data_IF_258950509301
#
_entry.id   IF_258950509301
#
_cell.length_a   1.000
_cell.length_b   1.000
_cell.length_c   1.000
_cell.angle_alpha   90.00
_cell.angle_beta   90.00
_cell.angle_gamma   90.00
#
_symmetry.space_group_name_H-M   'P 1'
#
loop_
_entity.id
_entity.type
_entity.pdbx_description
1 polymer ?
#
# COMPACT_ATOMS: atom_id res chain seq x y z
N UNK A 1 -12.34 39.68 -16.80
CA UNK A 1 -11.92 38.83 -15.08
C UNK A 1 -11.42 37.72 -16.28
N UNK A 2 -10.38 37.26 -15.57
CA UNK A 2 -8.86 36.22 -16.34
C UNK A 2 -9.38 35.07 -15.12
N UNK A 3 -10.08 34.10 -16.04
CA UNK A 3 -9.62 32.66 -15.05
C UNK A 3 -9.01 31.78 -15.73
N UNK A 4 -8.03 31.29 -14.92
CA UNK A 4 -6.68 30.02 -14.75
C UNK A 4 -7.58 28.81 -14.57
N UNK A 5 -7.72 27.88 -15.28
CA UNK A 5 -7.95 26.86 -15.51
C UNK A 5 -6.67 25.41 -15.61
N UNK A 6 -6.44 25.18 -14.31
CA UNK A 6 -5.48 24.06 -14.14
C UNK A 6 -5.59 22.69 -14.49
N UNK A 7 -5.46 21.91 -15.51
CA UNK A 7 -5.73 21.04 -16.08
C UNK A 7 -4.87 19.42 -15.04
N UNK A 8 -5.91 18.85 -15.23
CA UNK A 8 -5.09 17.32 -14.41
C UNK A 8 -4.63 16.73 -15.80
N UNK A 9 -3.48 16.42 -15.19
CA UNK A 9 -2.84 15.21 -16.34
C UNK A 9 -3.30 14.51 -16.92
N UNK A 10 -3.29 13.81 -17.71
CA UNK A 10 -4.01 12.91 -18.62
C UNK A 10 -3.22 11.41 -18.51
N UNK A 11 -2.31 11.56 -17.64
CA UNK A 11 -2.05 10.54 -16.72
C UNK A 11 -2.31 10.26 -15.37
N UNK A 12 -3.22 10.70 -14.76
CA UNK A 12 -3.44 11.21 -13.61
C UNK A 12 -4.94 9.84 -13.37
N UNK A 13 -5.91 10.28 -14.84
CA UNK A 13 -7.00 9.81 -14.96
C UNK A 13 -6.24 8.23 -15.31
N UNK A 14 -5.34 7.52 -16.15
CA UNK A 14 -4.99 6.54 -16.41
C UNK A 14 -4.80 5.65 -15.12
N UNK A 15 -4.04 6.14 -14.05
CA UNK A 15 -3.47 5.67 -12.39
C UNK A 15 -4.57 6.03 -12.43
N UNK A 16 -6.11 6.46 -11.79
CA UNK A 16 -6.91 6.42 -11.43
C UNK A 16 -7.33 4.96 -11.32
N UNK A 17 -7.80 4.76 -12.83
CA UNK A 17 -8.11 3.72 -13.35
C UNK A 17 -7.20 2.55 -13.04
N UNK A 18 -6.16 2.06 -13.51
CA UNK A 18 -5.27 1.23 -12.94
C UNK A 18 -5.25 1.16 -11.22
N UNK A 19 -5.48 2.02 -10.75
CA UNK A 19 -5.49 1.79 -8.74
C UNK A 19 -6.71 1.06 -8.89
N UNK A 20 -7.93 1.56 -9.16
CA UNK A 20 -8.87 0.73 -9.40
C UNK A 20 -9.32 -0.28 -9.67
N UNK A 21 -8.44 -1.00 -10.59
CA UNK A 21 -8.51 -2.50 -10.72
C UNK A 21 -7.76 -3.36 -10.06
N UNK A 22 -6.42 -2.55 -9.14
CA UNK A 22 -5.79 -2.82 -8.35
C UNK A 22 -6.61 -3.02 -6.91
N UNK A 23 -7.60 -2.73 -6.96
CA UNK A 23 -8.54 -2.40 -5.24
C UNK A 23 -7.94 -1.66 -4.30
N UNK A 24 -6.87 -0.46 -4.93
CA UNK A 24 -6.53 0.84 -4.43
C UNK A 24 -6.71 1.64 -4.26
N UNK A 25 -8.28 1.92 -3.13
CA UNK A 25 -8.81 3.49 -3.03
C UNK A 25 -7.91 4.62 -3.03
N UNK A 26 -8.23 5.60 -3.83
CA UNK A 26 -7.90 6.51 -3.72
C UNK A 26 -8.46 7.95 -3.31
N UNK A 27 -8.22 8.71 -2.19
CA UNK A 27 -8.91 9.74 -1.55
C UNK A 27 -8.04 11.22 -1.70
N UNK A 28 -8.80 11.92 -2.22
CA UNK A 28 -8.13 13.16 -1.78
C UNK A 28 -8.44 14.15 -0.75
N UNK A 29 -7.38 14.53 -0.14
CA UNK A 29 -7.95 15.68 1.43
C UNK A 29 -7.18 16.54 0.69
N UNK A 30 -7.75 17.93 0.36
CA UNK A 30 -7.18 19.35 0.09
C UNK A 30 -7.86 20.55 0.79
N UNK A 31 -6.93 21.50 0.74
CA UNK A 31 -7.32 22.74 1.50
C UNK A 31 -8.25 23.32 0.72
N UNK A 32 -8.56 23.16 -0.58
CA UNK A 32 -9.43 23.62 -1.88
C UNK A 32 -11.19 24.03 -1.12
N UNK A 33 -11.48 25.02 -1.96
CA UNK A 33 -13.10 25.14 -1.53
C UNK A 33 -13.67 23.87 -2.33
N UNK A 34 -14.91 23.20 -1.45
CA UNK A 34 -15.88 22.20 -1.89
C UNK A 34 -15.65 21.84 -3.40
N UNK A 35 -16.71 23.04 -4.08
CA UNK A 35 -16.61 23.02 -5.66
C UNK A 35 -15.43 22.89 -6.31
N UNK A 36 -14.35 23.38 -6.31
CA UNK A 36 -13.21 23.21 -6.77
C UNK A 36 -12.60 21.60 -6.64
N UNK A 37 -12.70 21.08 -5.45
CA UNK A 37 -12.38 19.72 -5.13
C UNK A 37 -13.48 18.82 -5.70
N UNK A 38 -14.39 19.10 -5.85
CA UNK A 38 -15.56 18.45 -6.95
C UNK A 38 -15.33 18.24 -8.24
N UNK A 39 -15.02 19.22 -8.54
CA UNK A 39 -14.68 19.86 -10.21
C UNK A 39 -13.07 18.77 -10.75
N UNK A 40 -12.56 19.00 -9.77
CA UNK A 40 -10.81 18.16 -9.72
C UNK A 40 -11.24 16.74 -9.85
N UNK A 41 -12.02 16.32 -8.30
CA UNK A 41 -12.11 15.04 -8.48
C UNK A 41 -12.86 14.41 -9.70
N UNK A 42 -13.99 15.00 -9.96
CA UNK A 42 -14.91 14.62 -11.38
C UNK A 42 -13.90 14.26 -12.45
N UNK A 43 -13.32 15.29 -13.22
CA UNK A 43 -11.97 15.35 -14.14
C UNK A 43 -11.21 14.41 -13.73
N UNK A 44 -10.62 13.76 -12.72
CA UNK A 44 -9.76 12.87 -12.42
C UNK A 44 -10.29 10.99 -12.58
N UNK A 45 -11.85 10.85 -12.88
CA UNK A 45 -12.46 10.30 -12.61
C UNK A 45 -12.78 9.26 -10.82
N UNK A 46 -12.27 10.26 -10.11
CA UNK A 46 -12.04 9.71 -8.50
C UNK A 46 -13.87 9.64 -8.15
N UNK A 47 -14.51 10.47 -8.74
CA UNK A 47 -16.03 11.10 -8.06
C UNK A 47 -16.57 11.30 -9.13
N UNK A 48 -18.13 10.15 -8.92
CA UNK A 48 -19.74 9.87 -9.53
C UNK A 48 -20.36 10.80 -9.14
N UNK A 49 -20.44 10.52 -7.92
CA UNK A 49 -21.58 11.05 -7.11
C UNK A 49 -21.58 12.50 -6.03
N UNK A 50 -21.99 13.52 -6.00
CA UNK A 50 -21.91 14.71 -5.24
C UNK A 50 -21.36 14.02 -3.83
N UNK A 51 -22.39 13.02 -3.22
CA UNK A 51 -22.16 12.60 -1.72
C UNK A 51 -20.73 11.86 -1.36
N UNK A 52 -20.02 11.71 -2.63
CA UNK A 52 -18.65 11.46 -2.46
C UNK A 52 -17.37 12.14 -2.21
N UNK A 53 -18.08 13.44 -1.66
CA UNK A 53 -17.16 14.85 -2.14
C UNK A 53 -17.95 15.61 -0.33
N UNK A 54 -17.22 15.99 0.57
CA UNK A 54 -17.29 16.49 1.84
C UNK A 54 -16.58 17.29 2.37
N UNK A 55 -16.85 19.05 3.13
CA UNK A 55 -16.17 19.48 3.99
C UNK A 55 -15.15 18.34 4.95
N UNK A 56 -14.39 18.52 5.56
CA UNK A 56 -13.49 18.00 6.50
C UNK A 56 -14.25 18.27 7.49
N UNK A 57 -14.73 19.75 8.09
CA UNK A 57 -14.54 19.99 9.98
C UNK A 57 -16.20 19.49 9.59
N UNK A 58 -16.82 19.40 8.32
CA UNK A 58 -18.69 19.08 8.39
C UNK A 58 -18.48 17.09 8.88
N UNK A 59 -17.84 16.56 7.86
CA UNK A 59 -17.52 15.39 8.05
C UNK A 59 -17.08 14.62 9.60
N UNK A 60 -15.86 15.14 9.91
CA UNK A 60 -15.73 15.45 11.62
C UNK A 60 -16.57 15.56 12.67
N UNK A 61 -17.53 16.16 12.55
CA UNK A 61 -18.92 16.72 13.78
C UNK A 61 -19.36 15.57 13.56
N UNK A 62 -19.38 14.63 12.50
CA UNK A 62 -20.27 13.30 12.80
C UNK A 62 -19.86 12.59 13.94
N UNK A 63 -21.11 11.63 14.36
CA UNK A 63 -20.82 10.50 15.33
C UNK A 63 -19.90 9.69 14.68
N UNK A 64 -18.82 9.39 15.80
CA UNK A 64 -17.99 8.13 15.17
C UNK A 64 -18.04 7.00 14.68
N UNK A 65 -19.29 6.47 15.20
CA UNK A 65 -19.68 5.24 14.27
C UNK A 65 -19.85 5.71 12.58
N UNK A 66 -21.06 6.78 12.92
CA UNK A 66 -21.42 6.96 11.29
C UNK A 66 -20.38 7.61 10.30
N UNK A 67 -18.99 7.99 11.18
CA UNK A 67 -17.86 8.63 10.15
C UNK A 67 -17.33 7.09 9.74
N UNK A 68 -16.96 6.09 10.29
CA UNK A 68 -16.70 5.03 10.18
C UNK A 68 -17.21 4.37 9.15
N UNK A 69 -18.65 4.56 9.27
CA UNK A 69 -19.25 3.55 8.29
C UNK A 69 -19.63 4.29 6.88
N UNK A 70 -19.25 6.20 6.95
CA UNK A 70 -18.93 6.77 6.16
C UNK A 70 -17.69 7.27 4.84
N UNK A 71 -17.00 5.91 5.87
CA UNK A 71 -15.33 6.78 5.57
C UNK A 71 -15.20 6.29 3.87
N UNK A 72 -15.38 5.17 3.92
CA UNK A 72 -14.89 3.98 2.38
C UNK A 72 -15.75 4.76 1.38
N UNK A 73 -17.14 5.36 1.34
CA UNK A 73 -17.50 6.10 0.26
C UNK A 73 -17.21 7.62 0.26
N UNK A 74 -16.21 8.20 0.58
CA UNK A 74 -15.65 9.53 0.79
C UNK A 74 -14.59 9.46 -0.19
N UNK A 75 -14.72 9.87 -1.07
CA UNK A 75 -13.26 9.99 -2.47
C UNK A 75 -12.30 11.59 -2.31
N UNK A 76 -13.70 13.04 -1.94
CA UNK A 76 -12.68 13.71 -1.34
C UNK A 76 -13.24 14.75 -0.42
N UNK A 77 -12.17 14.95 0.49
CA UNK A 77 -11.93 16.04 1.59
C UNK A 77 -11.53 17.20 1.36
N UNK A 78 -12.76 18.14 1.69
CA UNK A 78 -12.47 19.39 0.60
C UNK A 78 -11.86 20.30 2.35
N UNK A 79 -11.68 21.71 1.83
CA UNK A 79 -11.36 22.59 3.31
C UNK A 79 -10.21 21.91 4.14
N UNK A 80 -9.61 21.07 4.25
CA UNK A 80 -9.14 20.24 4.85
C UNK A 80 -7.78 21.44 5.95
N UNK A 81 -7.12 21.22 7.15
CA UNK A 81 -7.02 21.90 8.01
C UNK A 81 -5.71 20.89 7.82
N UNK A 82 -4.44 21.01 8.40
CA UNK A 82 -3.57 20.11 8.88
C UNK A 82 -3.92 19.29 9.92
N UNK A 83 -4.71 19.90 11.35
CA UNK A 83 -5.07 19.00 12.06
C UNK A 83 -6.28 18.30 11.83
N UNK A 84 -6.81 18.63 11.11
CA UNK A 84 -7.49 17.17 10.07
C UNK A 84 -7.39 16.33 9.37
N UNK A 85 -6.38 16.92 8.37
CA UNK A 85 -5.77 16.08 7.87
C UNK A 85 -5.02 14.88 8.64
N UNK A 86 -4.41 15.22 9.87
CA UNK A 86 -3.57 14.26 10.73
C UNK A 86 -5.51 13.43 11.47
N UNK A 87 -6.06 14.16 11.54
CA UNK A 87 -7.50 12.82 12.01
C UNK A 87 -8.10 12.15 10.99
N UNK A 88 -8.11 12.61 9.93
CA UNK A 88 -8.64 12.15 8.89
C UNK A 88 -7.65 10.52 8.43
N UNK A 89 -6.22 11.10 8.91
CA UNK A 89 -5.15 10.17 8.38
C UNK A 89 -5.35 8.54 9.74
N UNK A 90 -5.53 9.29 10.86
CA UNK A 90 -5.53 8.32 11.55
C UNK A 90 -6.74 7.14 11.73
N UNK A 91 -8.11 8.34 11.59
CA UNK A 91 -9.42 7.73 11.05
C UNK A 91 -9.12 6.22 9.92
N UNK A 92 -8.76 6.74 8.69
CA UNK A 92 -8.67 6.06 7.97
C UNK A 92 -7.83 4.41 8.10
N UNK A 93 -6.78 4.96 8.83
CA UNK A 93 -5.72 3.80 9.50
C UNK A 93 -6.28 2.67 10.47
N UNK A 94 -7.14 3.12 11.04
CA UNK A 94 -8.37 1.77 11.96
C UNK A 94 -8.98 0.69 11.04
N UNK A 95 -9.11 1.09 9.80
CA UNK A 95 -9.68 0.08 8.55
C UNK A 95 -9.01 0.17 7.32
N UNK A 96 -7.99 0.93 6.63
CA UNK A 96 -7.15 0.42 6.08
C UNK A 96 -5.28 1.13 6.13
N UNK A 97 -5.41 0.49 5.41
CA UNK A 97 -3.33 0.51 5.39
C UNK A 97 -3.30 2.05 3.87
N UNK A 98 -2.86 2.70 5.02
CA UNK A 98 -3.05 3.85 4.61
C UNK A 98 -1.36 4.39 3.69
N UNK A 99 -1.46 4.20 2.46
CA UNK A 99 0.02 5.66 1.82
C UNK A 99 -0.40 7.04 1.98
N UNK A 100 -0.12 8.22 2.09
CA UNK A 100 -0.02 9.52 2.19
C UNK A 100 0.73 9.71 1.28
N UNK A 101 0.43 10.81 -0.02
CA UNK A 101 1.42 11.44 -0.43
C UNK A 101 1.29 13.16 -0.22
N UNK A 102 2.45 13.41 0.46
CA UNK A 102 2.28 15.08 1.02
C UNK A 102 3.69 15.76 0.04
N UNK A 103 3.16 16.89 0.07
CA UNK A 103 4.20 17.93 -0.22
C UNK A 103 4.78 18.34 0.01
N UNK A 104 4.00 19.54 1.31
CA UNK A 104 4.30 21.01 2.33
C UNK A 104 4.54 20.59 3.57
N UNK A 105 5.34 21.52 4.31
CA UNK A 105 5.49 21.31 5.74
C UNK A 105 4.46 21.09 6.31
N UNK A 106 3.31 21.45 6.07
CA UNK A 106 1.64 21.07 6.50
C UNK A 106 1.52 19.94 7.10
N UNK A 107 1.80 19.26 6.06
CA UNK A 107 1.68 17.36 5.60
C UNK A 107 2.49 16.65 6.51
N UNK A 108 3.90 17.52 6.92
CA UNK A 108 4.49 16.59 7.96
C UNK A 108 3.61 15.33 8.72
N UNK A 109 2.93 16.17 9.54
CA UNK A 109 2.28 15.57 10.90
C UNK A 109 1.50 14.13 10.41
N UNK A 110 0.71 14.27 9.17
CA UNK A 110 -0.27 13.51 8.67
C UNK A 110 0.94 12.51 7.49
N UNK A 111 1.94 12.64 7.60
CA UNK A 111 2.93 12.06 6.77
C UNK A 111 3.75 11.20 7.79
N UNK A 112 3.84 11.14 9.03
CA UNK A 112 4.22 10.84 9.76
C UNK A 112 3.11 9.65 10.77
N UNK A 113 1.86 9.84 10.60
CA UNK A 113 0.58 9.38 11.25
C UNK A 113 0.26 8.23 9.95
N UNK A 114 1.00 8.45 8.37
CA UNK A 114 0.37 7.19 7.93
C UNK A 114 1.13 5.69 7.68
N UNK A 115 0.79 4.89 7.37
CA UNK A 115 1.70 3.56 7.22
C UNK A 115 3.32 3.64 6.12
N UNK A 116 2.21 4.29 5.47
CA UNK A 116 3.49 4.63 4.25
C UNK A 116 3.50 6.26 3.62
N UNK A 117 4.71 6.88 4.15
CA UNK A 117 4.34 8.20 3.76
C UNK A 117 5.49 8.62 2.54
N UNK A 118 4.80 8.79 1.68
CA UNK A 118 5.28 9.80 0.07
C UNK A 118 5.48 10.85 0.14
N UNK A 119 6.45 11.20 -0.54
CA UNK A 119 7.20 12.70 -1.28
C UNK A 119 7.49 12.73 -3.03
N UNK A 120 7.03 14.01 -3.22
CA UNK A 120 7.76 14.60 -4.16
C UNK A 120 9.56 14.93 -4.28
N UNK A 121 10.05 14.61 -4.90
CA UNK A 121 11.42 14.98 -4.76
C UNK A 121 11.54 16.48 -4.79
N UNK A 122 10.79 17.29 -5.18
CA UNK A 122 10.29 18.80 -5.56
C UNK A 122 10.11 19.37 -3.84
N UNK A 123 9.42 18.54 -3.24
CA UNK A 123 8.77 18.64 -1.66
C UNK A 123 9.91 19.35 -0.60
N UNK A 124 8.67 20.30 0.06
CA UNK A 124 9.28 20.79 0.89
C UNK A 124 10.98 19.44 1.87
N UNK A 125 11.77 20.65 2.21
CA UNK A 125 12.94 19.88 3.35
C UNK A 125 12.69 18.34 4.36
N UNK A 126 11.60 19.41 4.85
CA UNK A 126 11.02 18.53 6.27
C UNK A 126 10.14 17.62 5.93
N UNK A 127 9.12 17.66 4.92
CA UNK A 127 8.57 16.72 4.17
C UNK A 127 9.23 15.95 3.81
N UNK A 128 10.58 15.83 2.87
CA UNK A 128 11.02 14.61 2.38
C UNK A 128 11.94 13.81 3.80
N UNK A 129 12.39 14.11 4.81
CA UNK A 129 13.07 13.88 5.83
C UNK A 129 11.73 13.17 6.78
N UNK A 130 10.66 13.59 6.67
CA UNK A 130 9.59 12.44 7.28
C UNK A 130 9.73 11.44 6.63
N UNK A 131 9.56 11.52 5.29
CA UNK A 131 8.75 10.33 4.20
C UNK A 131 9.24 8.87 4.44
N UNK A 132 8.62 8.01 4.28
CA UNK A 132 9.61 6.54 4.07
C UNK A 132 10.05 6.87 2.36
N UNK A 133 9.09 6.90 1.49
CA UNK A 133 8.95 7.25 0.07
C UNK A 133 10.02 8.11 -0.31
N UNK A 134 10.75 8.70 -0.91
CA UNK A 134 11.02 9.82 -1.91
C UNK A 134 10.42 9.66 -3.36
N UNK A 135 9.64 9.94 -4.19
CA UNK A 135 9.58 9.94 -5.71
C UNK A 135 10.11 10.70 -6.87
N UNK A 136 11.52 9.88 -7.32
CA UNK A 136 12.10 11.23 -8.24
C UNK A 136 11.38 11.62 -9.63
N UNK A 137 9.93 10.95 -9.65
CA UNK A 137 9.80 11.70 -10.98
C UNK A 137 7.88 11.83 -10.40
N UNK A 138 7.94 13.14 -10.78
CA UNK A 138 6.33 13.89 -10.33
C UNK A 138 4.89 12.75 -11.46
N UNK A 139 4.73 11.49 -11.38
CA UNK A 139 4.66 10.98 -11.64
C UNK A 139 3.38 10.28 -10.83
N UNK A 140 2.27 10.19 -10.66
CA UNK A 140 1.36 8.89 -9.88
C UNK A 140 1.04 7.74 -10.22
N UNK A 141 1.92 7.53 -11.26
CA UNK A 141 2.04 6.12 -11.88
C UNK A 141 2.87 5.22 -11.43
N UNK A 142 4.40 6.32 -11.37
CA UNK A 142 5.08 5.41 -10.19
C UNK A 142 4.74 4.77 -8.94
N UNK A 143 3.57 5.01 -8.29
CA UNK A 143 2.69 4.85 -7.08
C UNK A 143 2.81 3.25 -7.08
N UNK A 144 1.38 3.32 -8.39
CA UNK A 144 0.57 1.90 -8.87
C UNK A 144 1.66 0.89 -8.95
N UNK A 145 2.56 1.50 -10.11
CA UNK A 145 3.85 0.38 -10.14
C UNK A 145 4.36 -0.12 -8.99
N UNK A 146 4.98 0.73 -7.84
CA UNK A 146 5.64 0.50 -6.78
C UNK A 146 4.61 -0.57 -6.05
N UNK A 147 3.33 -0.20 -6.23
CA UNK A 147 2.34 -1.37 -5.05
C UNK A 147 1.99 -2.03 -5.79
N UNK A 148 2.64 -2.27 -7.40
CA UNK A 148 2.74 -4.03 -8.26
C UNK A 148 3.52 -4.59 -7.85
N UNK A 149 4.57 -4.28 -7.97
CA UNK A 149 5.88 -5.00 -7.18
C UNK A 149 6.23 -4.86 -5.89
N UNK A 150 5.55 -4.41 -5.13
CA UNK A 150 5.68 -4.94 -3.78
C UNK A 150 4.64 -6.31 -3.58
N UNK A 151 3.48 -6.11 -4.02
CA UNK A 151 2.49 -7.40 -3.92
C UNK A 151 3.45 -8.55 -4.86
N UNK A 152 3.75 -8.31 -6.05
CA UNK A 152 5.08 -9.47 -6.26
C UNK A 152 6.04 -10.08 -5.59
N UNK A 153 6.79 -8.65 -5.27
CA UNK A 153 7.54 -9.43 -4.15
C UNK A 153 7.10 -10.06 -2.86
N UNK A 154 6.15 -9.35 -2.21
CA UNK A 154 5.44 -10.09 -0.98
C UNK A 154 5.17 -11.68 -1.53
N UNK A 155 4.28 -12.30 -2.73
CA UNK A 155 3.93 -13.03 -3.14
C UNK A 155 4.99 -14.09 -3.19
N UNK A 156 5.79 -13.81 -3.91
CA UNK A 156 7.10 -14.63 -4.09
C UNK A 156 7.82 -14.73 -2.47
N UNK A 157 7.68 -13.82 -2.03
CA UNK A 157 8.65 -13.84 -0.28
C UNK A 157 7.53 -14.80 0.20
N UNK A 158 6.08 -14.95 -0.28
CA UNK A 158 5.40 -16.13 0.64
C UNK A 158 5.81 -17.68 0.17
N UNK A 159 5.51 -17.65 -0.98
CA UNK A 159 6.68 -19.25 -2.03
C UNK A 159 7.79 -19.37 -1.08
N UNK A 160 8.64 -18.11 -1.20
CA UNK A 160 10.08 -18.90 -0.81
C UNK A 160 9.52 -19.55 0.82
N UNK A 161 8.68 -18.98 1.98
CA UNK A 161 8.87 -19.32 2.99
C UNK A 161 7.99 -20.26 3.61
N UNK A 162 7.13 -20.33 2.83
CA UNK A 162 6.45 -21.69 2.48
C UNK A 162 7.46 -23.09 1.81
N UNK A 163 7.73 -23.03 1.40
CA UNK A 163 8.89 -23.61 0.03
C UNK A 163 9.69 -23.71 1.16
N UNK A 164 10.29 -23.56 2.39
CA UNK A 164 11.44 -23.39 3.04
C UNK A 164 11.17 -23.91 4.29
N UNK A 165 9.78 -23.82 4.88
CA UNK A 165 9.35 -24.40 6.33
C UNK A 165 8.97 -25.93 5.84
N UNK A 166 8.48 -26.02 4.47
CA UNK A 166 8.03 -26.90 4.22
C UNK A 166 9.20 -28.53 4.37
N UNK A 167 9.76 -27.71 3.42
CA UNK A 167 11.43 -28.51 3.67
C UNK A 167 11.99 -29.00 4.45
N UNK A 168 11.71 -27.63 5.93
CA UNK A 168 12.52 -27.97 6.88
C UNK A 168 11.62 -29.15 8.06
N UNK A 169 10.74 -29.00 7.76
CA UNK A 169 9.68 -29.11 8.72
C UNK A 169 9.48 -31.25 8.27
N UNK A 170 9.54 -31.01 6.61
CA UNK A 170 9.83 -32.30 6.40
C UNK A 170 10.95 -33.22 6.25
N UNK A 171 12.26 -32.27 6.67
CA UNK A 171 12.97 -33.22 6.95
C UNK A 171 13.39 -33.53 8.31
N UNK A 172 12.90 -32.55 9.14
CA UNK A 172 12.91 -32.59 10.56
C UNK A 172 12.14 -34.11 10.79
N UNK A 173 10.85 -34.40 10.40
CA UNK A 173 9.84 -34.80 10.59
C UNK A 173 10.33 -36.59 9.85
N UNK A 174 10.72 -36.74 9.04
CA UNK A 174 11.21 -38.09 8.29
C UNK A 174 12.44 -38.64 9.25
N UNK A 175 13.33 -37.44 9.53
CA UNK A 175 14.71 -38.00 10.56
C UNK A 175 13.86 -38.49 12.30
N UNK A 176 12.64 -37.61 12.53
CA UNK A 176 12.40 -38.43 13.84
C UNK A 176 11.64 -39.24 13.81
N UNK A 177 10.64 -39.34 12.87
CA UNK A 177 10.18 -40.79 13.00
C UNK A 177 10.56 -41.56 12.30
N UNK A 178 12.09 -41.60 11.31
CA UNK A 178 13.17 -42.72 11.05
C UNK A 178 13.88 -43.13 11.86
N UNK A 179 14.30 -42.71 12.93
CA UNK A 179 14.79 -42.72 13.64
C UNK A 179 13.96 -43.78 14.94
N UNK A 180 12.53 -43.89 15.09
CA UNK A 180 12.12 -44.99 15.94
C UNK A 180 12.21 -46.73 14.91
N UNK A 181 12.34 -46.08 14.14
CA UNK A 181 12.08 -47.91 13.33
C UNK A 181 13.12 -48.26 12.57
N UNK A 182 14.87 -47.61 12.80
CA UNK A 182 15.89 -48.10 12.54
C UNK A 182 17.29 -47.51 13.52
N UNK A 183 17.86 -48.61 14.07
CA UNK A 183 18.46 -48.15 15.00
C UNK A 183 20.16 -47.40 14.95
N UNK A 184 20.16 -46.77 13.68
CA UNK A 184 21.51 -45.81 13.38
C UNK A 184 20.63 -44.59 13.22
N UNK A 185 21.37 -43.35 13.13
CA UNK A 185 20.71 -42.19 12.69
C UNK A 185 20.73 -41.87 11.35
N UNK A 186 19.38 -42.05 10.91
CA UNK A 186 19.02 -41.78 9.55
C UNK A 186 19.96 -40.49 8.31
N UNK A 187 19.93 -39.91 9.19
CA UNK A 187 20.75 -38.86 8.67
C UNK A 187 21.77 -38.18 9.42
N UNK A 188 23.34 -37.89 9.30
CA UNK A 188 24.12 -37.14 9.68
C UNK A 188 24.48 -35.85 9.83
N UNK A 189 24.74 -35.05 10.52
CA UNK A 189 24.68 -33.53 10.73
C UNK A 189 24.88 -33.12 9.45
N UNK A 190 26.45 -33.46 8.71
CA UNK A 190 27.17 -33.29 7.48
C UNK A 190 26.07 -33.38 6.70
N UNK A 191 25.38 -34.56 6.67
CA UNK A 191 24.37 -34.67 5.27
C UNK A 191 22.97 -33.85 5.33
N UNK A 192 22.41 -33.07 6.33
CA UNK A 192 21.49 -32.65 6.76
C UNK A 192 21.86 -30.95 6.25
N UNK A 193 22.93 -30.53 6.90
CA UNK A 193 23.69 -29.41 6.14
C UNK A 193 23.59 -29.33 4.69
N UNK A 194 24.18 -30.11 3.98
CA UNK A 194 24.53 -30.79 2.73
C UNK A 194 23.55 -30.39 1.78
N UNK A 195 22.14 -31.15 2.36
CA UNK A 195 20.59 -31.05 1.65
C UNK A 195 20.17 -29.87 2.15
N UNK A 196 20.23 -28.71 3.19
CA UNK A 196 19.97 -27.32 2.98
C UNK A 196 20.55 -27.00 2.34
N UNK A 197 21.66 -26.53 2.36
CA UNK A 197 22.36 -26.03 1.21
C UNK A 197 22.26 -26.17 -0.10
N UNK A 198 22.07 -27.45 -0.73
CA UNK A 198 21.33 -27.94 -1.40
C UNK A 198 20.42 -27.44 -2.07
N UNK A 199 19.61 -27.42 -1.29
CA UNK A 199 18.15 -26.84 -1.53
C UNK A 199 17.33 -25.27 -1.64
N UNK A 200 18.66 -24.82 -0.94
CA UNK A 200 18.35 -23.02 -0.66
C UNK A 200 19.01 -22.54 -2.73
N UNK A 201 19.38 -23.09 -3.01
CA UNK A 201 20.08 -23.15 -4.72
C UNK A 201 18.57 -22.44 -5.90
N UNK A 202 17.77 -23.85 -5.59
CA UNK A 202 16.33 -23.93 -6.23
C UNK A 202 15.87 -23.00 -5.87
N UNK A 203 16.01 -22.81 -4.57
CA UNK A 203 14.70 -21.89 -3.22
C UNK A 203 15.56 -20.61 -4.00
N UNK A 204 16.25 -19.93 -4.35
CA UNK A 204 16.21 -18.63 -4.72
C UNK A 204 16.20 -18.17 -6.40
N UNK A 205 15.75 -19.50 -7.02
CA UNK A 205 15.12 -18.68 -7.90
C UNK A 205 13.20 -18.54 -8.44
N UNK A 206 12.47 -18.91 -6.84
CA UNK A 206 11.40 -18.15 -6.77
C UNK A 206 11.46 -16.83 -6.68
N UNK A 207 12.43 -15.82 -6.46
CA UNK A 207 12.76 -14.86 -6.26
C UNK A 207 12.22 -14.11 -8.32
N UNK A 208 12.59 -15.12 -9.12
CA UNK A 208 11.98 -14.89 -10.14
C UNK A 208 11.13 -15.42 -11.09
N UNK A 209 10.29 -16.20 -9.88
CA UNK A 209 8.83 -16.87 -10.54
C UNK A 209 8.15 -15.67 -10.60
N UNK A 210 7.39 -15.79 -11.85
CA UNK A 210 6.02 -15.22 -12.17
C UNK A 210 4.98 -15.14 -11.16
N UNK A 211 4.76 -14.07 -10.83
CA UNK A 211 3.45 -14.00 -9.82
C UNK A 211 1.79 -13.63 -11.19
N UNK A 212 0.74 -14.42 -10.63
CA UNK A 212 -0.27 -14.37 -11.40
C UNK A 212 -0.80 -13.28 -11.14
N UNK A 213 -1.53 -12.64 -12.39
CA UNK A 213 -2.53 -11.38 -12.05
C UNK A 213 -3.71 -11.60 -11.12
N UNK A 214 -4.03 -12.18 -10.66
CA UNK A 214 -5.45 -12.47 -9.52
C UNK A 214 -4.06 -12.19 -8.16
N UNK A 215 -2.96 -12.55 -7.77
CA UNK A 215 -2.21 -12.38 -6.43
C UNK A 215 -1.95 -10.48 -6.68
N UNK A 216 -1.74 -10.40 -7.52
CA UNK A 216 -1.45 -8.57 -7.69
C UNK A 216 -2.92 -7.80 -7.42
N UNK A 217 -4.14 -7.97 -7.87
CA UNK A 217 -5.18 -7.50 -7.86
C UNK A 217 -5.39 -7.05 -5.97
N UNK A 218 -5.25 -8.02 -6.13
CA UNK A 218 -5.75 -8.02 -4.16
C UNK A 218 -4.34 -8.03 -3.40
N UNK A 219 -4.38 -7.28 -2.28
CA UNK A 219 -3.36 -7.47 -0.96
C UNK A 219 -3.29 -8.55 -0.54
N UNK A 220 -2.01 -9.64 -0.18
CA UNK A 220 -2.41 -10.58 0.31
C UNK A 220 -1.81 -10.82 2.19
N UNK A 221 -2.76 -11.43 2.72
CA UNK A 221 -2.44 -11.38 4.45
C UNK A 221 -1.26 -12.69 4.37
N UNK A 222 -0.72 -12.33 5.32
CA UNK A 222 0.18 -13.44 6.06
C UNK A 222 -0.90 -14.28 6.73
N UNK A 223 -1.11 -16.06 6.76
CA UNK A 223 -1.89 -16.61 7.20
C UNK A 223 -1.07 -17.98 7.35
#
# INVERSE_FOLDING_TARGET
FVSFVDRIKDSTIATVAAAKQMNVAITVITGDALKVAEAVGREAGLVTESAEVTEAAAFLTLPLAERKKRLSSIRVFARTTPEQKLELIQLLKEQFTVGYLGEGINDAPALKAAHVSMVVQSAADVARETADIVLLQNDLRVIVEGIRFGRETHANTMKYIRATLISNFGNFYAVAIGSLFISFLPMLPKQLLLLNLLSDFPMMAIAFDRVSAQEVERPQRYD
#
